data_IF_214020277986
#
_entry.id   IF_214020277986
#
_cell.length_a   1.000
_cell.length_b   1.000
_cell.length_c   1.000
_cell.angle_alpha   90.00
_cell.angle_beta   90.00
_cell.angle_gamma   90.00
#
_symmetry.space_group_name_H-M   'P 1'
#
loop_
_entity.id
_entity.type
_entity.pdbx_description
1 polymer ?
#
# COMPACT_ATOMS: atom_id res chain seq x y z
N UNK A 1 17.25 -1.86 1.61
CA UNK A 1 17.15 -0.55 1.38
C UNK A 1 17.96 0.59 1.33
N UNK A 2 19.08 0.81 1.33
CA UNK A 2 20.35 1.28 1.13
C UNK A 2 20.57 2.32 -0.27
N UNK A 3 20.24 1.69 -1.30
CA UNK A 3 20.56 2.26 -2.53
C UNK A 3 19.00 3.16 -2.75
N UNK A 4 17.93 2.94 -1.70
CA UNK A 4 16.45 3.56 -2.37
C UNK A 4 16.32 4.66 -1.08
N UNK A 5 16.97 4.79 0.14
CA UNK A 5 16.51 5.05 1.44
C UNK A 5 16.10 6.73 1.58
N UNK A 6 16.20 7.67 0.58
CA UNK A 6 16.50 8.54 0.54
C UNK A 6 15.17 8.71 -0.24
N UNK A 7 14.71 8.14 -1.74
CA UNK A 7 14.16 8.35 -2.27
C UNK A 7 12.58 7.85 -1.77
N UNK A 8 12.53 6.20 -0.96
CA UNK A 8 11.70 6.19 0.04
C UNK A 8 10.70 7.01 1.11
N UNK A 9 11.89 7.77 1.74
CA UNK A 9 11.31 8.70 2.54
C UNK A 9 11.02 9.95 2.52
N UNK A 10 11.23 10.22 0.87
CA UNK A 10 10.61 11.16 0.33
C UNK A 10 9.33 11.22 -0.03
N UNK A 11 9.14 9.99 -0.77
CA UNK A 11 8.16 9.28 -1.28
C UNK A 11 6.96 9.44 0.04
N UNK A 12 7.33 8.71 1.32
CA UNK A 12 6.71 8.98 2.07
C UNK A 12 6.20 10.67 2.86
N UNK A 13 7.25 11.30 2.98
CA UNK A 13 7.53 12.77 3.29
C UNK A 13 5.75 13.08 2.38
N UNK A 14 6.38 12.99 0.97
CA UNK A 14 5.14 13.18 0.21
C UNK A 14 3.63 13.15 0.43
N UNK A 15 3.51 11.37 0.78
CA UNK A 15 2.11 11.29 0.68
C UNK A 15 1.34 11.57 2.41
N UNK A 16 2.42 11.94 3.39
CA UNK A 16 1.97 12.72 4.48
C UNK A 16 1.89 13.84 3.79
N UNK A 17 2.25 14.67 3.03
CA UNK A 17 1.52 16.15 2.67
C UNK A 17 0.26 16.00 2.17
N UNK A 18 0.06 14.65 1.62
CA UNK A 18 -1.58 14.96 1.05
C UNK A 18 -2.52 14.19 2.07
N UNK A 19 -2.16 13.42 3.15
CA UNK A 19 -3.01 13.05 4.54
C UNK A 19 -2.60 13.51 5.43
N UNK A 20 -2.01 14.68 6.27
CA UNK A 20 -1.33 14.79 7.22
C UNK A 20 -2.02 14.35 8.47
N UNK A 21 -2.94 14.59 8.44
CA UNK A 21 -4.07 13.75 10.11
C UNK A 21 -3.79 12.68 9.79
N UNK A 22 -3.97 12.01 8.90
CA UNK A 22 -4.24 10.14 9.08
C UNK A 22 -2.70 9.70 9.04
N UNK A 23 -1.53 9.90 8.61
CA UNK A 23 -0.16 9.73 8.74
C UNK A 23 1.01 10.42 9.45
N UNK A 24 1.77 9.79 10.29
CA UNK A 24 3.35 11.03 10.35
C UNK A 24 4.62 10.07 9.40
N UNK A 25 5.39 10.66 8.70
CA UNK A 25 6.43 9.63 8.51
C UNK A 25 7.02 9.06 8.99
N UNK A 26 6.98 9.36 10.61
CA UNK A 26 7.79 8.19 11.66
C UNK A 26 7.15 7.22 11.84
N UNK A 27 5.71 7.04 11.64
CA UNK A 27 4.60 6.18 13.02
C UNK A 27 4.95 5.44 11.10
N UNK A 28 5.03 5.57 9.96
CA UNK A 28 5.14 4.73 8.62
C UNK A 28 6.46 4.04 9.12
N UNK A 29 7.57 4.47 9.31
CA UNK A 29 8.64 4.30 9.36
C UNK A 29 9.09 3.15 11.14
N UNK A 30 8.82 3.14 11.96
CA UNK A 30 8.05 2.83 12.90
C UNK A 30 7.80 1.24 12.85
N UNK A 31 6.52 1.45 11.61
CA UNK A 31 5.38 -0.14 12.03
C UNK A 31 6.46 -0.98 10.78
N UNK A 32 7.14 0.24 9.57
CA UNK A 32 8.04 -1.30 9.40
C UNK A 32 9.52 -1.54 9.90
N UNK A 33 9.98 -0.77 10.91
CA UNK A 33 10.78 -1.24 11.62
C UNK A 33 10.43 -2.86 12.72
N UNK A 34 9.37 -2.25 13.13
CA UNK A 34 8.97 -3.34 14.16
C UNK A 34 8.16 -4.52 13.37
N UNK A 35 8.30 -4.64 11.86
CA UNK A 35 7.69 -5.34 11.16
C UNK A 35 5.74 -5.64 11.35
N UNK A 36 5.13 -4.62 11.97
CA UNK A 36 3.52 -4.70 11.92
C UNK A 36 3.34 -3.91 10.22
N UNK A 37 4.67 -3.56 9.27
CA UNK A 37 4.64 -3.10 7.85
C UNK A 37 5.67 -3.68 7.41
N UNK A 38 5.37 -4.47 6.21
CA UNK A 38 6.05 -4.95 5.09
C UNK A 38 6.50 -3.52 3.53
N UNK A 39 7.29 -3.42 3.43
CA UNK A 39 8.19 -2.09 2.42
C UNK A 39 7.93 -2.55 1.75
N UNK A 40 7.41 -2.39 0.22
CA UNK A 40 8.05 -2.48 -1.21
C UNK A 40 8.34 -1.81 -1.84
N UNK A 41 9.42 -1.97 -2.64
CA UNK A 41 10.36 -0.94 -3.56
C UNK A 41 10.35 -1.29 -4.74
N UNK A 42 9.26 -0.62 -5.26
CA UNK A 42 8.59 -0.44 -7.03
C UNK A 42 10.18 0.25 -7.94
N UNK A 43 10.90 -0.84 -8.78
CA UNK A 43 11.65 0.09 -9.32
C UNK A 43 11.14 -0.18 -11.11
N UNK A 44 11.71 0.32 -12.01
CA UNK A 44 11.93 0.11 -12.95
C UNK A 44 13.43 -0.57 -13.68
N UNK A 45 12.77 -1.08 -15.04
CA UNK A 45 14.03 -2.06 -15.65
C UNK A 45 15.56 -1.78 -15.21
N UNK A 46 15.59 -0.66 -14.86
CA UNK A 46 17.43 -0.17 -14.97
C UNK A 46 17.58 0.34 -13.62
N UNK A 47 16.70 -0.71 -12.37
CA UNK A 47 16.61 -0.27 -10.66
C UNK A 47 16.22 1.12 -10.07
N UNK A 48 15.71 2.36 -11.26
CA UNK A 48 15.40 3.48 -10.53
C UNK A 48 14.11 3.42 -9.85
N UNK A 49 14.29 4.22 -8.64
CA UNK A 49 13.09 3.79 -7.76
C UNK A 49 11.89 4.52 -9.18
N UNK A 50 10.67 3.87 -8.52
CA UNK A 50 9.64 4.59 -9.35
C UNK A 50 8.84 4.64 -7.91
N UNK A 51 8.09 3.70 -7.12
CA UNK A 51 7.38 4.00 -5.90
C UNK A 51 7.55 2.91 -4.82
N UNK A 52 6.81 3.55 -4.10
CA UNK A 52 6.73 2.39 -2.20
C UNK A 52 5.39 1.99 -2.31
N UNK A 53 5.31 0.94 -1.46
CA UNK A 53 4.10 0.60 -1.24
C UNK A 53 4.11 0.04 0.10
N UNK A 54 3.17 0.54 1.63
CA UNK A 54 3.25 -0.33 2.15
C UNK A 54 1.84 -1.38 2.69
N UNK A 55 2.30 -2.43 3.29
CA UNK A 55 1.18 -3.28 3.40
C UNK A 55 1.39 -4.50 4.68
N UNK A 56 0.32 -4.43 5.20
CA UNK A 56 0.10 -5.40 6.64
C UNK A 56 -0.90 -5.70 6.81
N UNK A 57 -0.19 -7.23 7.30
CA UNK A 57 -1.28 -8.87 7.82
C UNK A 57 -1.69 -8.62 9.29
N UNK A 58 -3.47 -8.24 9.23
CA UNK A 58 -4.51 -8.00 10.31
C UNK A 58 -4.79 -9.40 10.40
N UNK A 59 -5.10 -9.68 11.54
CA UNK A 59 -5.84 -10.58 12.46
C UNK A 59 -7.36 -9.95 12.48
N UNK A 60 -8.03 -10.59 12.05
CA UNK A 60 -9.65 -10.16 12.15
C UNK A 60 -9.65 -11.24 13.14
N UNK A 61 -11.01 -10.83 14.38
CA UNK A 61 -11.65 -11.29 15.34
C UNK A 61 -12.36 -12.46 15.23
N UNK A 62 -12.43 -13.02 14.05
CA UNK A 62 -12.58 -14.67 13.59
C UNK A 62 -11.67 -15.34 13.56
N UNK A 63 -10.33 -15.02 14.05
CA UNK A 63 -9.18 -15.37 13.64
C UNK A 63 -8.43 -15.63 12.23
N UNK A 64 -9.71 -15.36 10.94
CA UNK A 64 -8.97 -15.16 9.82
C UNK A 64 -8.03 -13.79 9.62
N UNK A 65 -7.23 -14.09 8.72
CA UNK A 65 -6.32 -13.26 8.05
C UNK A 65 -6.20 -12.35 6.84
N UNK A 66 -6.18 -11.38 6.52
CA UNK A 66 -6.21 -10.27 5.63
C UNK A 66 -5.22 -9.19 5.33
N UNK A 67 -5.07 -9.23 4.41
CA UNK A 67 -4.11 -8.23 3.79
C UNK A 67 -4.45 -7.23 3.38
N UNK A 68 -3.14 -5.88 3.79
CA UNK A 68 -4.19 -4.55 3.61
C UNK A 68 -3.06 -3.72 3.30
N UNK A 69 -3.11 -3.26 1.69
CA UNK A 69 -2.50 -1.96 1.19
C UNK A 69 -2.68 -0.93 1.60
N UNK A 70 -2.13 -0.39 2.63
CA UNK A 70 -1.91 0.70 3.75
C UNK A 70 -1.37 2.25 2.81
N UNK A 71 0.06 2.12 2.32
CA UNK A 71 -0.20 3.56 1.41
C UNK A 71 0.63 2.95 0.42
N UNK A 72 0.91 3.86 -1.26
CA UNK A 72 1.02 3.73 -1.83
C UNK A 72 1.55 5.00 -2.62
N UNK A 73 2.83 5.22 -3.00
CA UNK A 73 3.44 6.55 -3.13
C UNK A 73 4.47 6.88 -3.62
N UNK A 74 4.82 7.52 -5.05
CA UNK A 74 5.41 7.79 -6.31
C UNK A 74 4.99 8.15 -7.45
N UNK A 75 5.95 7.63 -8.33
CA UNK A 75 4.99 7.48 -9.90
C UNK A 75 4.97 6.60 -10.31
N UNK A 76 4.27 6.43 -11.59
CA UNK A 76 3.87 4.86 -12.29
C UNK A 76 1.80 4.79 -12.29
N UNK A 77 1.21 5.39 -11.30
CA UNK A 77 0.19 5.53 -11.45
C UNK A 77 -0.96 4.28 -11.66
N UNK A 78 -1.83 3.88 -12.54
CA UNK A 78 -2.76 2.92 -12.44
C UNK A 78 -1.85 1.40 -13.32
N UNK A 79 -0.80 1.72 -14.04
CA UNK A 79 0.41 0.81 -14.14
C UNK A 79 0.57 -0.22 -13.51
N UNK A 80 0.77 0.69 -12.02
CA UNK A 80 1.79 -0.19 -11.33
C UNK A 80 0.59 -1.49 -10.35
N UNK A 81 -0.71 -1.65 -10.95
CA UNK A 81 -1.85 -2.35 -10.39
C UNK A 81 -0.96 -3.71 -11.26
N UNK A 82 -0.48 -3.60 -12.15
CA UNK A 82 0.29 -5.17 -12.93
C UNK A 82 1.08 -5.83 -11.61
N UNK A 83 1.39 -5.00 -10.62
CA UNK A 83 2.33 -5.93 -9.38
C UNK A 83 1.37 -6.24 -8.48
N UNK A 84 0.01 -6.07 -8.58
CA UNK A 84 -0.96 -6.38 -7.25
C UNK A 84 -0.81 -8.06 -7.52
N UNK A 85 -0.60 -8.79 -8.23
CA UNK A 85 -0.79 -10.58 -8.57
C UNK A 85 0.94 -11.02 -7.52
N UNK A 86 1.96 -9.76 -7.34
CA UNK A 86 2.58 -10.51 -6.58
C UNK A 86 2.85 -10.33 -5.04
N UNK A 87 2.07 -9.28 -4.98
CA UNK A 87 1.55 -9.07 -3.45
C UNK A 87 0.57 -10.16 -2.59
N UNK A 88 -0.48 -10.07 -3.88
CA UNK A 88 -1.84 -11.19 -3.32
C UNK A 88 -0.88 -12.59 -2.97
N UNK A 89 0.26 -12.63 -3.83
CA UNK A 89 0.90 -14.43 -3.98
C UNK A 89 1.31 -14.35 -2.41
N UNK A 90 2.48 -12.91 -2.12
CA UNK A 90 3.24 -13.28 -0.80
C UNK A 90 1.64 -13.42 0.44
N UNK A 91 1.23 -12.66 -0.13
CA UNK A 91 -0.27 -12.83 1.51
C UNK A 91 -0.73 -14.47 1.40
N UNK A 92 -1.04 -14.52 0.02
CA UNK A 92 -1.57 -15.40 0.42
C UNK A 92 -0.84 -17.34 0.74
N UNK A 93 0.32 -17.13 0.63
CA UNK A 93 1.73 -18.18 1.23
C UNK A 93 1.02 -17.76 2.78
N UNK A 94 1.07 -16.53 3.26
CA UNK A 94 0.90 -16.03 4.69
C UNK A 94 -0.07 -16.78 5.67
N UNK A 95 -1.39 -17.09 4.17
CA UNK A 95 -2.68 -17.67 4.47
C UNK A 95 -4.25 -16.17 4.91
N UNK A 96 -3.53 -15.38 4.59
CA UNK A 96 -4.64 -14.47 4.04
C UNK A 96 -5.66 -14.75 3.21
N UNK A 97 -7.07 -14.78 3.72
CA UNK A 97 -8.01 -14.90 2.73
C UNK A 97 -8.90 -14.24 1.89
N UNK A 98 -8.27 -12.76 2.06
CA UNK A 98 -8.52 -11.43 1.30
C UNK A 98 -6.92 -10.54 1.20
N UNK A 99 -7.28 -9.62 0.51
CA UNK A 99 -6.89 -8.43 0.11
C UNK A 99 -7.23 -7.26 0.01
N UNK A 100 -7.36 -6.13 1.00
CA UNK A 100 -8.07 -4.91 1.05
C UNK A 100 -7.07 -4.00 0.24
N UNK A 101 -7.35 -3.19 -0.35
CA UNK A 101 -7.06 -1.83 -1.15
C UNK A 101 -7.94 -0.29 -1.00
N UNK A 102 -7.36 0.30 0.31
CA UNK A 102 -8.24 1.04 0.38
C UNK A 102 -7.48 2.75 -0.02
N UNK A 103 -8.73 3.34 -1.07
CA UNK A 103 -7.75 4.03 -2.12
C UNK A 103 -9.28 5.07 -2.79
N UNK A 104 -8.25 5.68 -3.31
CA UNK A 104 -9.03 6.50 -4.17
C UNK A 104 -10.15 6.20 -5.58
N UNK A 105 -11.18 6.52 -5.95
CA UNK A 105 -11.88 5.91 -7.01
C UNK A 105 -11.32 6.03 -8.18
N UNK A 106 -10.59 6.62 -8.45
CA UNK A 106 -9.71 6.99 -9.84
C UNK A 106 -9.38 5.14 -9.95
N UNK A 107 -8.63 4.31 -8.65
CA UNK A 107 -8.24 3.53 -8.94
C UNK A 107 -9.39 2.11 -9.29
N UNK A 108 -10.66 2.41 -9.42
CA UNK A 108 -11.75 1.52 -9.57
C UNK A 108 -11.31 0.69 -11.10
N UNK A 109 -11.22 1.25 -11.90
CA UNK A 109 -11.30 1.09 -13.78
C UNK A 109 -9.69 -0.06 -13.51
N UNK A 110 -8.61 0.20 -12.97
CA UNK A 110 -7.42 -0.27 -12.80
C UNK A 110 -7.67 -1.84 -12.08
N UNK A 111 -8.54 -1.40 -11.06
CA UNK A 111 -8.65 -2.48 -9.88
C UNK A 111 -9.33 -3.97 -10.51
N UNK A 112 -10.38 -3.38 -11.09
CA UNK A 112 -11.35 -4.33 -11.19
C UNK A 112 -10.57 -5.01 -12.24
N UNK A 113 -10.11 -4.81 -13.53
CA UNK A 113 -8.90 -5.86 -14.16
C UNK A 113 -8.49 -6.31 -13.60
N UNK A 114 -8.13 -6.85 -11.90
CA UNK A 114 -7.67 -7.36 -11.39
C UNK A 114 -8.57 -8.28 -10.54
N UNK A 115 -9.81 -8.40 -10.29
CA UNK A 115 -10.94 -8.96 -9.75
C UNK A 115 -11.34 -8.12 -8.74
N UNK A 116 -11.00 -7.43 -8.36
CA UNK A 116 -11.38 -6.62 -6.95
C UNK A 116 -12.52 -5.90 -7.43
N UNK A 117 -13.54 -5.40 -6.29
CA UNK A 117 -14.79 -4.97 -6.44
C UNK A 117 -14.65 -3.63 -5.60
N UNK A 118 -15.84 -2.89 -5.44
CA UNK A 118 -16.00 -1.71 -4.26
C UNK A 118 -16.57 -2.58 -3.05
N UNK A 119 -16.46 -2.22 -1.57
CA UNK A 119 -16.55 -3.36 -0.64
C UNK A 119 -17.32 -2.13 0.13
N UNK A 120 -16.59 -0.70 0.16
CA UNK A 120 -17.13 -0.14 0.87
C UNK A 120 -16.85 1.28 -0.16
N UNK A 121 -18.05 2.64 0.50
CA UNK A 121 -17.57 4.11 0.25
C UNK A 121 -17.66 5.03 1.48
N UNK A 122 -16.72 5.89 1.53
CA UNK A 122 -16.00 6.85 2.86
C UNK A 122 -17.16 8.02 2.12
N UNK A 123 -18.02 8.40 3.11
CA UNK A 123 -18.31 9.85 3.27
C UNK A 123 -18.49 10.48 4.18
N UNK A 124 -17.86 11.92 3.65
CA UNK A 124 -17.10 12.61 4.57
C UNK A 124 -17.98 14.35 4.92
N UNK A 125 -18.36 14.59 5.98
CA UNK A 125 -18.71 15.89 6.45
C UNK A 125 -17.92 16.83 6.78
N UNK A 126 -17.30 18.21 6.70
CA UNK A 126 -16.22 18.96 7.51
C UNK A 126 -17.19 19.14 8.28
N UNK A 127 -17.09 19.80 9.31
CA UNK A 127 -17.66 19.86 10.54
C UNK A 127 -16.95 21.31 10.74
#
# INVERSE_FOLDING_TARGET
MAPYLDKVIKSIAYFHKKFPDDYTPQTILNDILKGDKLLWIIVDEQENFMAHVTTELQKLVTGALRAVIVTLGGKGGAPLTKLIPQIEAYYKEKGAKELIIIGRRGWKKSLKSHGYFVNLLEYRKQL
#
